data_IF_446204749134
#
_entry.id   IF_446204749134
#
_cell.length_a   1.000
_cell.length_b   1.000
_cell.length_c   1.000
_cell.angle_alpha   90.00
_cell.angle_beta   90.00
_cell.angle_gamma   90.00
#
_symmetry.space_group_name_H-M   'P 1'
#
loop_
_entity.id
_entity.type
_entity.pdbx_description
1 polymer ?
#
# COMPACT_ATOMS: atom_id res chain seq x y z
N UNK A 1 -30.94 -41.97 24.19
CA UNK A 1 -30.15 -40.19 23.10
C UNK A 1 -29.66 -39.22 23.82
N UNK A 2 -28.46 -39.60 23.34
CA UNK A 2 -27.34 -38.35 24.02
C UNK A 2 -28.07 -37.14 23.84
N UNK A 3 -28.19 -36.33 24.33
CA UNK A 3 -28.02 -34.53 24.05
C UNK A 3 -27.20 -34.18 23.66
N UNK A 4 -27.23 -33.98 22.18
CA UNK A 4 -26.42 -33.00 21.20
C UNK A 4 -26.18 -31.83 21.81
N UNK A 5 -25.22 -30.73 22.40
CA UNK A 5 -24.85 -29.27 22.42
C UNK A 5 -25.02 -28.97 21.22
N UNK A 6 -25.19 -28.09 20.24
CA UNK A 6 -24.69 -26.80 19.44
C UNK A 6 -24.24 -26.03 20.07
N UNK A 7 -22.43 -25.26 19.46
CA UNK A 7 -21.82 -24.63 20.31
C UNK A 7 -22.05 -23.30 19.07
N UNK A 8 -21.95 -22.13 19.84
CA UNK A 8 -21.52 -20.70 18.89
C UNK A 8 -20.75 -19.73 19.88
N UNK A 9 -20.30 -18.96 19.25
CA UNK A 9 -19.68 -17.71 19.75
C UNK A 9 -20.66 -16.71 19.83
N UNK A 10 -20.75 -15.88 20.56
CA UNK A 10 -21.73 -14.24 20.13
C UNK A 10 -20.90 -13.24 21.01
N UNK A 11 -20.12 -12.80 19.38
CA UNK A 11 -19.24 -11.81 19.60
C UNK A 11 -19.91 -10.19 19.77
N UNK A 12 -18.91 -9.71 20.78
CA UNK A 12 -19.43 -8.36 21.07
C UNK A 12 -18.93 -6.82 20.40
N UNK A 13 -17.51 -7.46 20.45
CA UNK A 13 -16.57 -6.88 19.58
C UNK A 13 -15.74 -7.40 18.85
N UNK A 14 -15.75 -6.99 17.32
CA UNK A 14 -14.77 -7.55 16.37
C UNK A 14 -13.68 -6.66 15.48
N UNK A 15 -12.87 -7.20 15.86
CA UNK A 15 -11.14 -6.33 15.44
C UNK A 15 -10.41 -7.09 14.82
N UNK A 16 -10.09 -6.79 13.37
CA UNK A 16 -9.74 -7.52 12.02
C UNK A 16 -8.21 -7.34 12.36
N UNK A 17 -7.75 -8.77 12.98
CA UNK A 17 -6.04 -8.59 12.77
C UNK A 17 -5.47 -8.18 11.81
N UNK A 18 -6.05 -9.09 10.64
CA UNK A 18 -5.20 -9.06 9.15
C UNK A 18 -5.25 -7.56 8.90
N UNK A 19 -3.75 -6.72 8.60
CA UNK A 19 -3.99 -5.59 7.69
C UNK A 19 -3.91 -6.38 6.32
N UNK A 20 -5.18 -6.47 5.84
CA UNK A 20 -5.87 -5.83 4.43
C UNK A 20 -5.44 -5.08 3.98
N UNK A 21 -5.01 -4.41 2.93
CA UNK A 21 -4.10 -3.22 2.23
C UNK A 21 -5.31 -2.69 2.36
N UNK A 22 -6.72 -2.61 2.36
CA UNK A 22 -7.61 -1.97 2.53
C UNK A 22 -7.93 -1.25 3.96
N UNK A 23 -6.96 -1.86 5.59
CA UNK A 23 -7.14 -1.56 6.53
C UNK A 23 -6.27 -0.27 6.81
N UNK A 24 -5.26 -0.10 6.01
CA UNK A 24 -4.26 1.31 6.53
C UNK A 24 -4.61 2.31 5.37
N UNK A 25 -6.20 2.38 5.40
CA UNK A 25 -7.27 3.64 5.20
C UNK A 25 -7.26 4.08 6.11
N UNK A 26 -6.94 4.10 7.64
CA UNK A 26 -6.30 4.91 8.27
C UNK A 26 -5.46 6.16 7.79
N UNK A 27 -5.68 7.50 7.75
CA UNK A 27 -4.57 8.60 6.70
C UNK A 27 -4.00 8.66 8.05
N UNK A 28 -2.82 8.04 8.54
CA UNK A 28 -1.69 9.04 10.00
C UNK A 28 -1.37 9.67 8.89
N UNK A 29 -1.87 10.88 8.78
CA UNK A 29 -0.79 12.07 8.40
C UNK A 29 0.87 12.07 8.42
N UNK A 30 1.37 12.09 7.55
CA UNK A 30 3.27 12.33 7.71
C UNK A 30 3.73 12.59 8.33
N UNK A 31 4.60 12.13 9.19
CA UNK A 31 5.33 12.63 10.66
C UNK A 31 6.13 13.87 9.56
N UNK A 32 6.68 15.05 10.50
CA UNK A 32 7.43 16.44 10.15
C UNK A 32 9.11 15.46 9.65
N UNK A 33 9.09 14.58 10.03
CA UNK A 33 10.44 13.60 9.73
C UNK A 33 10.20 13.06 8.33
N UNK A 34 9.12 12.30 8.04
CA UNK A 34 8.93 11.57 6.85
C UNK A 34 8.98 12.76 5.71
N UNK A 35 8.31 13.76 5.96
CA UNK A 35 8.15 15.31 5.10
C UNK A 35 9.42 15.40 4.84
N UNK A 36 10.26 15.82 5.44
CA UNK A 36 11.61 15.79 5.35
C UNK A 36 12.51 15.34 4.29
N UNK A 37 12.15 14.09 4.77
CA UNK A 37 12.87 13.38 3.73
C UNK A 37 12.44 12.96 2.11
N UNK A 38 10.99 12.82 2.63
CA UNK A 38 10.60 13.43 0.93
C UNK A 38 11.00 14.64 0.30
N UNK A 39 11.46 15.38 0.73
CA UNK A 39 12.24 17.02 0.51
C UNK A 39 13.54 16.61 -0.02
N UNK A 40 14.13 15.34 -0.08
CA UNK A 40 15.69 14.83 -0.03
C UNK A 40 15.88 14.82 -2.11
N UNK A 41 16.94 15.67 -2.81
CA UNK A 41 16.85 15.48 -3.86
C UNK A 41 17.04 14.02 -4.53
N UNK A 42 17.53 13.41 -3.87
CA UNK A 42 17.61 11.81 -4.10
C UNK A 42 16.59 10.72 -3.33
N UNK A 43 15.69 11.09 -2.95
CA UNK A 43 14.30 10.79 -2.45
C UNK A 43 13.82 9.35 -3.58
N UNK A 44 13.18 9.08 -4.86
CA UNK A 44 13.30 9.06 -6.13
C UNK A 44 13.84 7.68 -5.70
N UNK A 45 15.71 7.92 -5.81
CA UNK A 45 16.65 6.75 -6.10
C UNK A 45 16.37 5.83 -4.96
N UNK A 46 16.52 6.54 -3.29
CA UNK A 46 16.27 5.74 -2.73
C UNK A 46 15.09 4.87 -1.86
N UNK A 47 13.82 5.61 -2.79
CA UNK A 47 12.54 4.51 -2.64
C UNK A 47 12.86 2.84 -3.61
N UNK A 48 13.48 3.56 -5.09
CA UNK A 48 13.75 2.25 -5.98
C UNK A 48 14.61 1.03 -5.41
N UNK A 49 16.19 1.82 -5.00
CA UNK A 49 16.66 1.08 -4.08
C UNK A 49 16.28 0.24 -2.92
N UNK A 50 15.15 0.78 -2.22
CA UNK A 50 14.70 0.00 -0.87
C UNK A 50 13.32 -1.24 -2.00
N UNK A 51 13.34 -1.23 -2.84
CA UNK A 51 12.42 -2.33 -3.78
C UNK A 51 13.34 -3.18 -3.95
N UNK A 52 13.11 -4.72 -3.34
CA UNK A 52 13.98 -5.62 -3.26
C UNK A 52 15.31 -5.70 -2.75
N UNK A 53 16.02 -4.88 -2.29
CA UNK A 53 17.16 -5.02 -1.71
C UNK A 53 18.10 -5.92 -1.65
N UNK A 54 17.30 -7.16 -1.71
CA UNK A 54 18.22 -8.25 -1.56
C UNK A 54 18.69 -9.02 -2.69
N UNK A 55 18.25 -8.02 -3.94
CA UNK A 55 18.50 -8.17 -5.19
C UNK A 55 19.98 -7.26 -5.84
N UNK A 56 20.52 -7.50 -6.72
CA UNK A 56 22.26 -6.59 -6.61
C UNK A 56 21.40 -6.41 -8.36
N UNK A 57 21.44 -4.90 -8.12
CA UNK A 57 21.56 -3.85 -9.56
C UNK A 57 19.82 -3.94 -10.17
N UNK A 58 19.68 -3.38 -11.73
CA UNK A 58 18.28 -3.21 -11.96
C UNK A 58 17.71 -2.40 -11.79
N UNK A 59 18.94 -1.46 -11.30
CA UNK A 59 18.13 0.32 -11.06
C UNK A 59 16.89 1.14 -12.25
N UNK A 60 17.05 0.37 -13.13
CA UNK A 60 16.03 0.96 -14.05
C UNK A 60 14.49 0.26 -13.96
N UNK A 61 15.11 -0.96 -13.47
CA UNK A 61 13.50 -2.11 -13.71
C UNK A 61 12.76 -1.67 -12.09
N UNK A 62 13.79 -1.66 -10.95
CA UNK A 62 13.32 -1.01 -9.49
C UNK A 62 12.25 0.28 -10.00
N UNK A 63 13.18 1.12 -10.42
CA UNK A 63 12.16 2.53 -11.09
C UNK A 63 11.01 2.70 -11.62
N UNK A 64 11.08 1.63 -12.77
CA UNK A 64 9.51 1.67 -13.11
C UNK A 64 8.71 0.67 -12.39
N UNK A 65 8.86 -0.42 -11.28
CA UNK A 65 7.94 -1.14 -10.71
C UNK A 65 7.72 0.31 -10.30
N UNK A 66 8.62 1.12 -9.41
CA UNK A 66 8.25 2.21 -8.33
C UNK A 66 6.83 3.25 -9.35
N UNK A 67 7.05 3.37 -10.54
CA UNK A 67 6.35 4.37 -11.23
C UNK A 67 5.13 3.40 -11.05
N UNK A 68 5.36 1.89 -11.70
CA UNK A 68 3.83 1.24 -11.76
C UNK A 68 3.17 1.26 -10.33
N UNK A 69 3.56 1.05 -9.26
CA UNK A 69 2.66 1.23 -7.71
C UNK A 69 2.45 2.77 -7.66
N UNK A 70 3.18 3.56 -8.03
CA UNK A 70 2.30 5.19 -7.75
C UNK A 70 1.65 5.06 -8.63
N UNK A 71 1.61 4.49 -10.00
CA UNK A 71 0.19 4.73 -10.99
C UNK A 71 0.50 6.07 -11.50
N UNK A 72 -0.23 5.87 -12.86
CA UNK A 72 -0.50 7.34 -13.63
C UNK A 72 -1.69 8.03 -13.37
N UNK A 73 -1.86 9.06 -14.14
CA UNK A 73 -2.70 10.11 -13.12
C UNK A 73 -3.88 9.86 -14.84
N UNK A 74 -5.13 8.83 -14.17
CA UNK A 74 -6.18 8.64 -15.05
C UNK A 74 -7.28 10.16 -15.80
N UNK A 75 -7.29 10.51 -16.99
CA UNK A 75 -7.54 11.49 -17.60
C UNK A 75 -9.02 11.34 -18.34
N UNK A 76 -9.87 12.07 -17.80
CA UNK A 76 -11.56 11.93 -18.69
C UNK A 76 -11.44 13.39 -19.71
N UNK A 77 -11.17 13.71 -20.78
CA UNK A 77 -10.85 14.38 -21.84
C UNK A 77 -12.17 14.33 -22.41
N UNK A 78 -13.23 15.04 -22.71
CA UNK A 78 -14.46 14.97 -23.46
C UNK A 78 -15.21 13.37 -23.23
N UNK A 79 -15.31 13.12 -21.95
CA UNK A 79 -16.34 12.13 -21.51
C UNK A 79 -15.68 10.20 -21.88
N UNK A 80 -14.13 10.92 -22.60
CA UNK A 80 -13.30 9.45 -22.93
C UNK A 80 -12.05 9.30 -21.95
N UNK A 81 -12.31 7.98 -21.32
CA UNK A 81 -11.67 7.50 -19.83
C UNK A 81 -10.37 7.05 -20.88
N UNK A 82 -9.48 7.80 -20.35
CA UNK A 82 -8.13 7.48 -20.68
C UNK A 82 -7.41 6.70 -19.30
N UNK A 83 -6.55 5.55 -19.82
CA UNK A 83 -5.65 5.05 -18.18
C UNK A 83 -4.64 5.63 -18.08
N UNK A 84 -4.68 5.90 -16.80
CA UNK A 84 -2.84 6.38 -16.40
C UNK A 84 -1.99 5.44 -16.28
#
# INVERSE_FOLDING_TARGET
QGLLSETYLEAHHIVKMTKSEEDASGADELTEEELRQITEEDFYDKLAASIAPEIYGHEDVKKALLLQLVGGVERSPHGMRIRG
#
